data_IF_329891812436
#
_entry.id   IF_329891812436
#
_cell.length_a   1.000
_cell.length_b   1.000
_cell.length_c   1.000
_cell.angle_alpha   90.00
_cell.angle_beta   90.00
_cell.angle_gamma   90.00
#
_symmetry.space_group_name_H-M   'P 1'
#
loop_
_entity.id
_entity.type
_entity.pdbx_description
1 polymer ?
#
# COMPACT_ATOMS: atom_id res chain seq x y z
N UNK A 1 -12.68 9.83 -14.66
CA UNK A 1 -13.38 9.35 -13.54
C UNK A 1 -12.62 8.81 -12.77
N UNK A 2 -11.81 7.55 -13.09
CA UNK A 2 -10.68 7.06 -12.63
C UNK A 2 -9.37 7.54 -12.12
N UNK A 3 -8.98 9.04 -13.03
CA UNK A 3 -7.92 9.95 -12.86
C UNK A 3 -8.08 10.55 -11.60
N UNK A 4 -9.40 11.11 -11.27
CA UNK A 4 -9.71 11.96 -9.89
C UNK A 4 -9.79 11.33 -8.88
N UNK A 5 -10.42 9.69 -8.75
CA UNK A 5 -9.66 8.69 -7.81
C UNK A 5 -8.89 8.58 -7.34
N UNK A 6 -7.72 8.27 -8.61
CA UNK A 6 -6.40 8.03 -8.23
C UNK A 6 -5.45 9.32 -7.84
N UNK A 7 -5.80 10.53 -8.28
CA UNK A 7 -5.35 11.87 -7.33
C UNK A 7 -5.98 11.69 -6.14
N UNK A 8 -6.95 11.44 -5.81
CA UNK A 8 -7.63 11.62 -4.09
C UNK A 8 -6.82 10.66 -3.40
N UNK A 9 -7.10 9.15 -4.06
CA UNK A 9 -6.04 8.53 -3.06
C UNK A 9 -4.60 8.92 -2.45
N UNK A 10 -3.63 9.33 -3.90
CA UNK A 10 -2.17 9.76 -3.64
C UNK A 10 -2.18 11.23 -2.86
N UNK A 11 -3.47 11.84 -2.89
CA UNK A 11 -3.55 12.95 -2.09
C UNK A 11 -3.53 12.95 -0.75
N UNK A 12 -4.24 11.52 -0.10
CA UNK A 12 -4.80 11.05 0.94
C UNK A 12 -3.70 10.48 1.81
N UNK A 13 -2.56 9.23 0.85
CA UNK A 13 -1.29 9.19 0.85
C UNK A 13 -0.47 10.06 1.74
N UNK A 14 -0.48 10.89 0.80
CA UNK A 14 0.60 11.42 1.29
C UNK A 14 0.19 13.20 1.99
N UNK A 15 -1.10 13.15 2.24
CA UNK A 15 -1.47 14.03 3.41
C UNK A 15 -1.67 13.13 4.44
N UNK A 16 -1.68 12.16 5.03
CA UNK A 16 -1.80 11.18 6.06
C UNK A 16 -0.28 10.70 6.63
N UNK A 17 0.66 10.64 5.81
CA UNK A 17 1.96 10.79 5.92
C UNK A 17 2.96 12.30 6.42
N UNK A 18 2.00 12.91 6.15
CA UNK A 18 2.92 14.46 6.69
C UNK A 18 2.40 14.36 7.88
N UNK A 19 0.97 13.73 8.04
CA UNK A 19 0.45 14.58 9.82
C UNK A 19 1.42 13.64 10.67
N UNK A 20 1.70 12.16 10.32
CA UNK A 20 2.32 11.37 10.82
C UNK A 20 3.86 11.56 11.13
N UNK A 21 4.19 12.50 10.48
CA UNK A 21 5.76 12.79 10.60
C UNK A 21 5.97 14.30 11.16
N UNK A 22 4.81 15.03 11.51
CA UNK A 22 4.70 15.95 12.62
C UNK A 22 5.93 17.14 12.06
N UNK A 23 6.11 17.62 10.97
CA UNK A 23 6.33 18.99 10.21
C UNK A 23 7.60 19.21 10.47
N UNK A 24 8.71 18.89 10.41
CA UNK A 24 9.95 19.61 10.00
C UNK A 24 10.84 19.52 8.83
N UNK A 25 11.04 20.07 7.80
CA UNK A 25 11.95 19.85 6.90
C UNK A 25 12.92 20.03 6.84
N UNK A 26 13.86 19.25 6.87
CA UNK A 26 15.41 18.97 7.23
C UNK A 26 16.23 20.05 6.06
N UNK A 27 17.10 20.53 6.41
CA UNK A 27 17.48 21.34 4.94
C UNK A 27 18.18 20.14 4.43
N UNK A 28 18.25 20.33 2.33
CA UNK A 28 18.82 20.05 1.58
C UNK A 28 20.26 19.72 2.20
N UNK A 29 20.62 18.56 1.96
CA UNK A 29 22.42 18.19 1.47
C UNK A 29 22.32 17.80 0.13
N UNK A 30 23.17 18.16 -0.91
CA UNK A 30 22.88 18.08 -2.16
C UNK A 30 23.74 16.45 -2.21
N UNK A 31 23.32 15.30 -3.41
CA UNK A 31 23.48 14.57 -4.08
C UNK A 31 23.20 12.78 -2.94
N UNK A 32 22.28 12.89 -1.67
CA UNK A 32 21.79 12.16 -0.98
C UNK A 32 19.82 12.50 -1.63
N UNK A 33 19.38 10.99 -2.28
CA UNK A 33 17.90 11.46 -2.18
C UNK A 33 17.55 10.94 -0.88
N UNK A 34 17.47 11.86 0.30
CA UNK A 34 17.28 11.65 1.36
C UNK A 34 15.24 11.55 1.62
N UNK A 35 15.02 11.32 0.74
CA UNK A 35 13.43 11.01 0.53
C UNK A 35 13.33 9.85 1.10
N UNK A 36 12.23 9.60 2.06
CA UNK A 36 11.98 8.34 2.29
C UNK A 36 11.54 7.44 1.26
N UNK A 37 11.40 6.41 0.94
CA UNK A 37 11.67 4.92 0.29
C UNK A 37 10.10 4.58 0.56
N UNK A 38 9.18 4.90 -0.45
CA UNK A 38 7.80 3.48 -0.57
C UNK A 38 7.69 2.75 -1.97
N UNK A 39 7.59 1.70 -1.13
CA UNK A 39 7.44 0.60 -2.56
C UNK A 39 5.86 0.26 -2.49
N UNK A 40 5.36 0.24 -3.95
CA UNK A 40 4.68 0.01 -4.09
C UNK A 40 4.62 -1.86 -4.39
N UNK A 41 3.84 -2.62 -3.42
CA UNK A 41 3.52 -4.09 -3.83
C UNK A 41 2.50 -4.56 -4.60
N UNK A 42 2.84 -4.89 -5.97
CA UNK A 42 1.70 -5.42 -5.99
C UNK A 42 1.93 -6.97 -7.03
N UNK A 43 1.23 -7.86 -7.10
CA UNK A 43 0.96 -9.26 -7.69
C UNK A 43 1.37 -8.95 -9.02
N UNK A 44 0.61 -8.00 -10.12
CA UNK A 44 0.86 -7.22 -11.43
C UNK A 44 0.96 -6.07 -11.12
N UNK A 45 1.57 -5.38 -12.30
CA UNK A 45 1.37 -3.98 -12.61
C UNK A 45 -0.01 -3.64 -12.87
N UNK A 46 -0.50 -3.34 -12.25
CA UNK A 46 -1.95 -2.38 -12.30
C UNK A 46 -2.01 -1.04 -13.50
N UNK A 47 -3.15 -0.78 -12.97
CA UNK A 47 -3.02 1.07 -14.01
C UNK A 47 -2.93 1.91 -12.35
N UNK A 48 -3.70 1.35 -11.39
CA UNK A 48 -3.04 1.84 -10.12
C UNK A 48 -1.81 2.44 -9.48
N UNK A 49 -0.67 1.16 -9.61
CA UNK A 49 0.68 1.14 -9.81
C UNK A 49 1.33 2.50 -10.47
N UNK A 50 0.80 2.14 -11.93
CA UNK A 50 1.42 3.15 -13.13
C UNK A 50 1.15 4.31 -12.84
N UNK A 51 -0.22 4.76 -11.94
CA UNK A 51 -0.66 5.94 -11.91
C UNK A 51 0.12 6.97 -10.93
N UNK A 52 0.44 5.54 -9.61
CA UNK A 52 1.12 6.12 -8.45
C UNK A 52 2.53 6.43 -8.75
N UNK A 53 3.01 5.89 -9.75
CA UNK A 53 4.19 5.75 -10.14
C UNK A 53 4.69 7.12 -11.02
N UNK A 54 3.67 7.91 -11.64
CA UNK A 54 3.85 8.76 -12.36
C UNK A 54 3.33 9.59 -11.66
N UNK A 55 2.98 9.55 -10.53
CA UNK A 55 2.50 11.24 -9.75
C UNK A 55 3.38 11.57 -9.17
N UNK A 56 3.54 13.07 -9.99
CA UNK A 56 4.68 13.89 -9.12
C UNK A 56 4.29 14.27 -7.72
N UNK A 57 3.50 14.53 -7.25
CA UNK A 57 3.18 14.89 -6.13
C UNK A 57 3.44 13.75 -4.98
N UNK A 58 3.45 12.60 -5.25
CA UNK A 58 3.93 11.45 -4.50
C UNK A 58 5.64 11.23 -4.42
N UNK A 59 6.45 11.42 -6.01
CA UNK A 59 7.62 11.59 -5.89
C UNK A 59 8.45 12.77 -5.27
N UNK A 60 7.66 13.96 -5.29
CA UNK A 60 8.30 15.10 -4.21
C UNK A 60 8.52 14.67 -3.45
N UNK A 61 7.58 13.62 -2.64
CA UNK A 61 7.69 13.28 -1.03
C UNK A 61 8.52 12.12 -1.03
N UNK A 62 8.27 10.87 -1.52
CA UNK A 62 8.61 9.79 -1.72
C UNK A 62 9.64 9.40 -2.76
N UNK A 63 10.94 8.58 -2.88
CA UNK A 63 11.31 7.72 -3.44
C UNK A 63 10.58 6.78 -4.08
N UNK A 64 9.73 6.50 -4.89
CA UNK A 64 8.69 5.77 -5.05
C UNK A 64 8.86 4.14 -6.40
N UNK A 65 9.48 3.44 -5.78
CA UNK A 65 9.98 2.19 -6.29
C UNK A 65 8.32 0.98 -6.22
N UNK A 66 8.33 0.23 -7.34
CA UNK A 66 7.32 -0.60 -7.70
C UNK A 66 7.71 -2.18 -7.54
N UNK A 67 7.42 -2.81 -6.77
CA UNK A 67 7.79 -4.47 -7.06
C UNK A 67 6.72 -4.89 -7.23
N UNK A 68 6.74 -6.34 -8.77
CA UNK A 68 5.62 -7.02 -8.98
C UNK A 68 6.51 -8.30 -9.07
N UNK A 69 5.64 -9.24 -9.49
CA UNK A 69 6.06 -10.91 -9.78
C UNK A 69 7.30 -10.97 -10.78
N UNK A 70 7.58 -9.82 -11.22
CA UNK A 70 8.79 -9.87 -12.68
C UNK A 70 9.60 -8.82 -12.32
N UNK A 71 10.09 -8.16 -11.11
CA UNK A 71 10.82 -7.39 -10.50
C UNK A 71 10.73 -7.30 -9.21
N UNK A 72 11.76 -8.29 -8.10
CA UNK A 72 12.14 -8.04 -6.99
C UNK A 72 12.51 -6.69 -6.27
N UNK A 73 12.20 -5.87 -5.77
CA UNK A 73 12.93 -4.86 -5.33
C UNK A 73 14.13 -5.23 -4.58
N UNK A 74 15.46 -4.87 -4.36
CA UNK A 74 16.88 -5.33 -4.18
C UNK A 74 16.92 -5.31 -2.49
N UNK A 75 16.65 -4.43 -1.51
CA UNK A 75 16.19 -4.64 -0.16
C UNK A 75 15.17 -4.02 0.24
N UNK A 76 14.47 -4.46 0.92
CA UNK A 76 13.04 -3.91 1.84
C UNK A 76 13.41 -2.94 2.51
N UNK A 77 14.78 -2.79 3.53
CA UNK A 77 15.09 -2.31 3.88
C UNK A 77 15.04 -0.62 3.91
N UNK A 78 15.40 -0.40 2.46
CA UNK A 78 15.19 0.79 1.61
C UNK A 78 14.11 1.91 2.03
N UNK A 79 13.52 0.86 2.09
CA UNK A 79 11.69 1.51 2.05
C UNK A 79 11.05 1.38 3.72
N UNK A 80 10.46 2.82 4.06
CA UNK A 80 9.84 3.16 5.18
C UNK A 80 8.55 2.75 5.36
N UNK A 81 8.13 2.53 4.07
CA UNK A 81 6.90 2.62 3.29
C UNK A 81 6.16 1.52 2.18
N UNK A 82 5.40 0.95 2.32
CA UNK A 82 4.89 -0.35 2.09
C UNK A 82 3.06 0.23 1.63
N UNK A 83 2.97 0.20 0.12
CA UNK A 83 1.29 -0.06 -0.65
C UNK A 83 1.22 -0.59 -0.84
N UNK A 84 0.39 -2.01 -0.31
CA UNK A 84 -0.05 -3.07 -1.31
C UNK A 84 -0.98 -2.99 -2.14
N UNK A 85 -1.03 -2.91 -3.82
CA UNK A 85 -1.85 -3.15 -4.78
C UNK A 85 -2.53 -4.25 -5.05
N UNK A 86 -3.71 -4.18 -5.19
CA UNK A 86 -3.80 -5.77 -6.01
C UNK A 86 -3.95 -6.63 -4.92
N UNK A 87 -4.84 -6.45 -3.22
CA UNK A 87 -4.69 -7.01 -2.38
C UNK A 87 -6.13 -8.31 -2.78
N UNK A 88 -5.34 -9.41 -3.39
CA UNK A 88 -6.41 -10.40 -3.79
C UNK A 88 -7.22 -11.12 -2.38
N UNK A 89 -8.33 -11.88 -2.22
CA UNK A 89 -8.69 -13.03 -0.89
C UNK A 89 -8.00 -13.76 -0.79
N UNK A 90 -7.38 -14.27 -1.89
CA UNK A 90 -6.48 -15.30 -1.71
C UNK A 90 -5.02 -14.96 -0.99
N UNK A 91 -4.63 -13.74 -1.68
CA UNK A 91 -3.21 -12.94 -0.72
C UNK A 91 -3.59 -12.63 0.77
N UNK A 92 -4.84 -12.35 1.07
CA UNK A 92 -5.37 -11.87 2.21
C UNK A 92 -5.56 -12.79 3.31
N UNK A 93 -5.47 -13.67 2.77
CA UNK A 93 -6.23 -15.12 3.36
C UNK A 93 -4.73 -15.72 4.02
N UNK A 94 -3.58 -15.85 3.11
CA UNK A 94 -2.53 -16.30 3.22
C UNK A 94 -1.65 -14.85 3.98
N UNK A 95 -1.46 -14.40 4.28
CA UNK A 95 -1.25 -13.27 5.02
C UNK A 95 -1.97 -12.98 6.07
N UNK A 96 -2.85 -13.02 6.52
CA UNK A 96 -3.26 -13.37 7.75
C UNK A 96 -3.31 -14.72 8.17
N UNK A 97 -3.17 -15.57 8.16
CA UNK A 97 -2.62 -16.97 8.57
C UNK A 97 -1.07 -17.40 8.32
N UNK A 98 -0.25 -16.08 8.26
CA UNK A 98 1.69 -16.62 7.89
C UNK A 98 1.42 -17.14 6.68
N UNK A 99 1.05 -17.53 5.94
CA UNK A 99 1.36 -18.32 4.76
C UNK A 99 2.21 -17.25 3.59
N UNK A 100 3.14 -17.60 3.20
CA UNK A 100 4.36 -16.90 2.61
C UNK A 100 4.79 -17.47 1.27
N UNK A 101 4.17 -17.87 -0.15
CA UNK A 101 4.30 -18.60 -0.63
C UNK A 101 4.59 -17.58 -1.58
N UNK A 102 4.66 -16.79 -1.99
CA UNK A 102 4.77 -15.84 -3.28
C UNK A 102 5.25 -14.81 -3.11
N UNK A 103 6.02 -14.34 -3.94
CA UNK A 103 7.22 -12.95 -3.23
C UNK A 103 6.12 -11.47 -2.94
N UNK A 104 5.07 -11.74 -3.51
CA UNK A 104 4.37 -10.78 -3.09
C UNK A 104 4.14 -11.02 -1.18
N UNK A 105 3.19 -11.95 -1.40
CA UNK A 105 3.02 -12.29 0.39
C UNK A 105 4.20 -12.42 1.18
N UNK A 106 5.18 -12.64 0.48
CA UNK A 106 6.32 -12.54 1.35
C UNK A 106 7.27 -11.21 1.33
N UNK A 107 7.03 -10.63 0.84
CA UNK A 107 7.82 -8.94 1.13
C UNK A 107 6.49 -8.45 1.72
N UNK A 108 5.25 -8.46 1.59
CA UNK A 108 4.28 -7.80 2.63
C UNK A 108 4.51 -8.56 4.04
N UNK A 109 4.38 -9.85 4.00
CA UNK A 109 5.00 -10.05 5.86
C UNK A 109 5.80 -9.99 6.57
N UNK A 110 6.65 -9.50 5.18
CA UNK A 110 8.16 -8.75 5.69
C UNK A 110 8.21 -7.66 6.54
N UNK A 111 7.33 -6.64 5.45
CA UNK A 111 6.85 -5.23 5.63
C UNK A 111 5.91 -5.13 7.12
N UNK A 112 5.34 -5.88 7.33
CA UNK A 112 3.95 -6.10 9.01
C UNK A 112 5.02 -6.22 9.96
N UNK A 113 5.95 -7.31 9.66
CA UNK A 113 6.98 -7.63 10.93
C UNK A 113 8.15 -7.46 11.29
N UNK A 114 8.77 -6.16 9.84
CA UNK A 114 9.51 -5.20 10.96
C UNK A 114 8.70 -4.17 11.31
N UNK A 115 7.66 -3.93 10.85
CA UNK A 115 6.65 -2.78 11.79
C UNK A 115 6.82 -1.19 10.75
N UNK A 116 7.35 -1.82 9.29
CA UNK A 116 6.39 -0.51 7.88
C UNK A 116 5.43 -0.27 8.29
N UNK A 117 5.15 1.05 7.43
CA UNK A 117 3.97 1.46 7.51
C UNK A 117 3.02 1.20 6.32
N UNK A 118 2.33 -0.07 5.96
CA UNK A 118 1.52 -0.84 5.34
C UNK A 118 0.40 -0.39 4.85
N UNK A 119 0.25 0.31 3.92
CA UNK A 119 -0.99 0.99 2.91
C UNK A 119 -1.81 -0.06 2.52
N UNK A 120 -3.24 0.11 2.55
CA UNK A 120 -4.05 -0.62 1.33
C UNK A 120 -5.08 0.15 0.72
N UNK A 121 -5.31 0.52 -0.24
CA UNK A 121 -6.10 1.36 -0.69
C UNK A 121 -7.28 0.70 -1.02
N UNK A 122 -8.48 1.24 -0.74
CA UNK A 122 -9.89 0.66 -0.03
C UNK A 122 -10.37 -0.39 -1.97
N UNK A 123 -9.81 0.46 -2.83
CA UNK A 123 -10.40 -0.07 -3.78
C UNK A 123 -9.00 -0.92 -4.57
N UNK A 124 -8.11 -1.39 -4.04
CA UNK A 124 -7.43 -2.51 -4.34
C UNK A 124 -7.70 -3.54 -3.34
N UNK A 125 -8.68 -3.91 -2.48
CA UNK A 125 -9.41 -4.58 -1.48
C UNK A 125 -10.16 -5.95 -2.62
N UNK A 126 -9.71 -6.50 -3.21
CA UNK A 126 -10.90 -7.39 -3.90
C UNK A 126 -11.89 -7.58 -3.03
N UNK A 127 -11.76 -7.82 -1.28
CA UNK A 127 -13.04 -8.49 -0.77
C UNK A 127 -13.87 -7.68 -0.72
N UNK A 128 -14.00 -6.69 -0.78
CA UNK A 128 -15.03 -5.20 -1.04
C UNK A 128 -15.84 -5.38 -2.21
N UNK A 129 -15.57 -6.12 -3.44
CA UNK A 129 -16.39 -6.70 -4.41
C UNK A 129 -17.76 -7.60 -4.01
N UNK A 130 -17.60 -8.25 -2.90
CA UNK A 130 -18.56 -9.15 -2.71
C UNK A 130 -19.06 -8.74 -1.37
N UNK A 131 -18.74 -7.62 -1.33
CA UNK A 131 -19.79 -7.14 0.02
C UNK A 131 -21.58 -7.49 -0.18
N UNK A 132 -22.11 -7.68 -1.18
CA UNK A 132 -23.68 -7.99 -1.43
C UNK A 132 -24.04 -9.34 -2.11
N UNK A 133 -22.88 -9.96 -2.13
CA UNK A 133 -22.61 -11.25 -3.05
C UNK A 133 -22.59 -12.51 -2.02
N UNK A 134 -21.45 -12.16 -1.37
CA UNK A 134 -20.91 -13.12 -0.77
C UNK A 134 -22.12 -13.20 0.45
N UNK A 135 -21.85 -14.57 1.18
CA UNK A 135 -23.07 -14.97 2.89
C UNK A 135 -22.35 -13.92 3.61
N UNK A 136 -22.85 -13.10 4.37
CA UNK A 136 -22.76 -12.34 5.32
C UNK A 136 -21.47 -12.48 6.15
N UNK A 137 -21.51 -13.97 7.08
CA UNK A 137 -21.12 -14.85 8.01
C UNK A 137 -19.32 -15.04 7.26
N UNK A 138 -19.30 -15.48 6.12
CA UNK A 138 -18.34 -15.51 5.08
C UNK A 138 -17.87 -14.03 5.17
N UNK A 139 -18.20 -13.01 4.75
CA UNK A 139 -17.80 -11.64 4.17
C UNK A 139 -17.77 -11.03 5.43
N UNK A 140 -18.44 -11.04 6.98
CA UNK A 140 -17.13 -11.28 8.30
C UNK A 140 -16.32 -11.59 8.66
N UNK A 141 -15.80 -13.16 8.50
CA UNK A 141 -14.87 -13.30 8.77
C UNK A 141 -13.50 -13.24 8.32
N UNK A 142 -13.58 -12.87 6.75
CA UNK A 142 -13.03 -12.71 5.81
C UNK A 142 -11.92 -10.86 5.98
N UNK A 143 -13.35 -10.09 6.27
CA UNK A 143 -13.05 -8.36 6.54
C UNK A 143 -12.32 -8.60 8.03
N UNK A 144 -12.59 -9.55 9.03
CA UNK A 144 -11.45 -9.14 10.66
C UNK A 144 -10.36 -9.59 10.23
N UNK A 145 -10.27 -10.42 8.95
CA UNK A 145 -8.60 -11.01 8.65
C UNK A 145 -7.58 -9.72 7.85
N UNK A 146 -8.86 -8.22 7.71
CA UNK A 146 -7.74 -7.18 6.32
C UNK A 146 -6.94 -6.47 7.78
N UNK A 147 -7.85 -6.43 8.86
CA UNK A 147 -7.42 -5.38 10.32
C UNK A 147 -5.84 -5.56 10.54
N UNK A 148 -5.31 -7.19 10.97
CA UNK A 148 -3.88 -7.07 11.06
C UNK A 148 -3.40 -6.99 9.94
N UNK A 149 -3.77 -7.19 8.78
CA UNK A 149 -2.92 -7.06 7.62
C UNK A 149 -2.74 -5.38 7.17
N UNK A 150 -3.51 -4.65 7.27
CA UNK A 150 -3.49 -3.30 7.30
C UNK A 150 -3.47 -2.25 8.30
N UNK A 151 -2.08 -1.80 8.25
CA UNK A 151 -1.55 -0.79 9.59
C UNK A 151 -3.09 0.31 9.61
N UNK A 152 -3.40 0.66 8.20
CA UNK A 152 -3.83 2.17 8.28
C UNK A 152 -4.90 1.66 7.22
N UNK A 153 -5.92 1.30 7.16
CA UNK A 153 -7.34 1.43 6.39
C UNK A 153 -7.29 3.12 5.34
N UNK A 154 -6.98 3.18 4.25
CA UNK A 154 -7.31 4.29 3.83
C UNK A 154 -8.58 4.63 3.18
N UNK A 155 -9.85 4.82 4.08
CA UNK A 155 -10.84 4.67 3.91
C UNK A 155 -11.42 6.22 3.12
N UNK A 156 -12.13 5.85 1.68
CA UNK A 156 -12.28 6.64 0.97
C UNK A 156 -13.00 8.06 2.02
N UNK A 157 -13.77 7.95 3.08
CA UNK A 157 -14.54 8.08 3.79
C UNK A 157 -14.08 9.55 4.77
N UNK A 158 -12.63 8.89 5.23
CA UNK A 158 -12.10 9.78 5.98
C UNK A 158 -11.77 11.33 5.75
N UNK A 159 -12.07 11.43 4.56
CA UNK A 159 -11.20 12.93 4.03
C UNK A 159 -11.80 13.91 3.85
N UNK A 160 -13.31 13.99 3.98
CA UNK A 160 -13.92 14.83 3.44
C UNK A 160 -14.14 15.73 4.84
#
# INVERSE_FOLDING_TARGET
MEQTLLNEIVARVAAKLAEAEGGEAAPAAADRDDREGLLLLSQEMNDTCRAMLKCEKLKARFRVDCASLQSEPAELDSYGVVVLTGLTNEALAKLALGLCDTPYTRLAAQAILTGKRVYVPTEEVELYRYASTAPAAYYAMMKERLDPVSYTHLRAHETC
#
